data_IF_872348909052
#
_entry.id   IF_872348909052
#
_cell.length_a   1.000
_cell.length_b   1.000
_cell.length_c   1.000
_cell.angle_alpha   90.00
_cell.angle_beta   90.00
_cell.angle_gamma   90.00
#
_symmetry.space_group_name_H-M   'P 1'
#
loop_
_entity.id
_entity.type
_entity.pdbx_description
1 polymer ?
#
# COMPACT_ATOMS: atom_id res chain seq x y z
N UNK A 1 14.47 -4.76 14.36
CA UNK A 1 13.17 -5.37 13.71
C UNK A 1 13.76 -6.37 12.84
N UNK A 2 13.18 -7.76 13.00
CA UNK A 2 13.81 -8.60 12.45
C UNK A 2 12.78 -8.74 11.19
N UNK A 3 12.90 -9.73 10.13
CA UNK A 3 12.39 -9.89 8.71
C UNK A 3 11.03 -10.49 9.13
N UNK A 4 10.49 -10.76 10.45
CA UNK A 4 9.27 -11.65 10.71
C UNK A 4 8.61 -10.24 10.90
N UNK A 5 9.07 -9.00 12.03
CA UNK A 5 8.55 -8.38 12.67
C UNK A 5 8.17 -7.31 11.26
N UNK A 6 9.10 -7.22 10.02
CA UNK A 6 8.96 -6.25 8.97
C UNK A 6 8.00 -6.66 8.17
N UNK A 7 7.63 -7.79 8.20
CA UNK A 7 6.47 -8.59 7.27
C UNK A 7 5.23 -8.23 7.74
N UNK A 8 5.10 -8.61 9.23
CA UNK A 8 3.87 -7.87 9.81
C UNK A 8 3.74 -6.91 9.77
N UNK A 9 4.50 -5.84 10.07
CA UNK A 9 4.02 -4.42 10.02
C UNK A 9 4.19 -3.87 8.34
N UNK A 10 4.17 -4.55 6.98
CA UNK A 10 3.87 -3.96 6.08
C UNK A 10 2.60 -4.71 5.49
N UNK A 11 2.31 -5.93 6.34
CA UNK A 11 0.64 -6.54 5.89
C UNK A 11 -0.30 -5.43 6.84
N UNK A 12 0.01 -4.87 7.72
CA UNK A 12 -0.92 -4.06 8.69
C UNK A 12 -0.84 -2.77 7.78
N UNK A 13 0.38 -2.34 7.27
CA UNK A 13 0.15 -0.91 6.54
C UNK A 13 -0.55 -1.19 4.70
N UNK A 14 -0.66 -2.48 4.54
CA UNK A 14 -1.33 -3.17 3.33
C UNK A 14 -2.94 -2.70 3.98
N UNK A 15 -3.29 -3.42 4.94
CA UNK A 15 -4.66 -3.38 5.67
C UNK A 15 -5.86 -2.30 5.40
N UNK A 16 -4.13 -1.23 5.85
CA UNK A 16 -5.02 0.42 6.42
C UNK A 16 -5.28 0.80 4.91
N UNK A 17 -4.23 0.81 3.99
CA UNK A 17 -4.39 1.13 2.36
C UNK A 17 -5.54 0.77 1.99
N UNK A 18 -6.04 -0.41 2.14
CA UNK A 18 -7.12 -1.64 1.21
C UNK A 18 -8.19 -0.86 2.15
N UNK A 19 -7.73 -0.69 3.79
CA UNK A 19 -9.59 0.33 4.41
C UNK A 19 -9.45 1.54 3.41
N UNK A 20 -8.61 2.37 3.71
CA UNK A 20 -8.48 3.91 2.82
C UNK A 20 -9.29 3.50 1.22
N UNK A 21 -9.14 2.64 0.72
CA UNK A 21 -9.49 2.32 -0.97
C UNK A 21 -10.79 2.38 -0.85
N UNK A 22 -11.25 1.56 0.17
CA UNK A 22 -12.62 0.70 0.06
C UNK A 22 -13.52 1.91 0.98
N UNK A 23 -13.13 2.58 2.09
CA UNK A 23 -13.53 4.13 1.85
C UNK A 23 -14.05 4.67 1.07
N UNK A 24 -13.17 5.48 0.70
CA UNK A 24 -12.81 6.42 -0.51
C UNK A 24 -13.85 5.85 -1.31
N UNK A 25 -13.67 4.31 -2.23
CA UNK A 25 -14.58 3.68 -3.26
C UNK A 25 -16.44 3.69 -2.77
N UNK A 26 -16.95 3.60 -1.17
CA UNK A 26 -18.05 3.06 -0.77
C UNK A 26 -18.58 5.12 -0.74
N UNK A 27 -18.05 6.07 -1.07
CA UNK A 27 -18.28 7.81 -0.99
C UNK A 27 -16.97 8.23 -0.07
N UNK A 28 -16.64 7.91 0.57
CA UNK A 28 -15.84 8.47 1.37
C UNK A 28 -15.19 10.02 0.80
N UNK A 29 -15.14 11.45 1.04
CA UNK A 29 -14.36 12.48 0.66
C UNK A 29 -12.94 11.91 1.04
N UNK A 30 -12.72 12.18 2.13
CA UNK A 30 -11.74 12.34 2.81
C UNK A 30 -11.44 10.93 4.27
N UNK A 31 -9.63 10.13 4.37
CA UNK A 31 -9.58 9.44 4.66
C UNK A 31 -8.45 9.66 5.66
N UNK A 32 -8.18 8.93 6.84
CA UNK A 32 -6.81 9.31 7.36
C UNK A 32 -6.02 7.89 7.80
N UNK A 33 -5.01 7.73 7.45
CA UNK A 33 -4.01 6.99 7.95
C UNK A 33 -2.39 7.05 9.12
N UNK A 34 -3.03 7.09 9.92
CA UNK A 34 -1.93 7.28 11.24
C UNK A 34 -1.96 8.92 10.65
N UNK A 35 -0.61 9.91 10.37
CA UNK A 35 -0.97 11.26 10.47
C UNK A 35 -0.85 11.48 9.10
N UNK A 36 -1.23 10.60 7.85
CA UNK A 36 -1.44 11.45 6.37
C UNK A 36 -2.77 11.53 6.26
N UNK A 37 -3.41 12.18 5.56
CA UNK A 37 -4.70 12.55 5.17
C UNK A 37 -4.60 11.80 3.96
N UNK A 38 -5.44 11.29 3.27
CA UNK A 38 -6.08 10.71 1.61
C UNK A 38 -7.71 11.89 1.62
N UNK A 39 -7.57 12.06 0.28
CA UNK A 39 -8.75 12.43 -0.28
C UNK A 39 -9.03 11.46 -1.19
N UNK A 40 -10.28 11.73 -1.90
CA UNK A 40 -11.03 10.62 -2.75
C UNK A 40 -10.16 11.02 -4.26
N UNK A 41 -9.66 12.46 -4.55
CA UNK A 41 -8.66 12.77 -5.55
C UNK A 41 -7.39 12.05 -5.83
N UNK A 42 -6.91 11.75 -4.30
CA UNK A 42 -5.69 10.47 -4.51
C UNK A 42 -5.71 9.32 -4.33
N UNK A 43 -7.19 8.69 -5.11
CA UNK A 43 -7.21 7.43 -5.29
C UNK A 43 -5.94 6.76 -5.81
N UNK A 44 -5.81 7.41 -6.86
CA UNK A 44 -4.12 6.65 -7.97
C UNK A 44 -3.28 6.30 -6.77
N UNK A 45 -2.64 6.95 -5.95
CA UNK A 45 -1.19 7.33 -5.05
C UNK A 45 -2.15 5.96 -4.39
N UNK A 46 -3.48 5.76 -3.65
CA UNK A 46 -3.45 5.03 -2.65
C UNK A 46 -3.19 3.61 -3.20
N UNK A 47 -3.91 3.28 -4.75
CA UNK A 47 -3.50 2.09 -5.64
C UNK A 47 -2.13 2.36 -5.38
N UNK A 48 -0.99 2.62 -6.46
CA UNK A 48 0.35 2.86 -6.33
C UNK A 48 1.06 2.20 -4.32
N UNK A 49 0.38 2.67 -3.41
CA UNK A 49 1.00 2.61 -2.44
C UNK A 49 0.66 1.00 -1.98
N UNK A 50 -0.71 0.70 -2.48
CA UNK A 50 -0.98 -0.42 -2.19
C UNK A 50 0.22 -1.94 -3.17
N UNK A 51 -0.09 -1.29 -4.30
CA UNK A 51 1.54 -2.33 -5.05
C UNK A 51 2.51 -2.12 -4.81
N UNK A 52 3.19 -0.94 -4.11
CA UNK A 52 4.34 -1.06 -4.16
C UNK A 52 4.72 -1.78 -2.74
N UNK A 53 3.64 -1.96 -1.52
CA UNK A 53 3.48 -2.79 -0.27
C UNK A 53 3.16 -4.30 -0.65
N UNK A 54 2.57 -4.55 -1.23
CA UNK A 54 2.47 -6.06 -1.97
C UNK A 54 3.41 -6.13 -2.62
N UNK A 55 4.27 -5.51 -3.32
CA UNK A 55 5.19 -6.00 -4.11
C UNK A 55 6.92 -6.24 -2.88
N UNK A 56 6.60 -5.40 -1.75
CA UNK A 56 7.80 -5.47 -0.79
C UNK A 56 7.56 -6.59 0.14
N UNK A 57 6.38 -6.90 0.17
CA UNK A 57 6.05 -8.09 0.97
C UNK A 57 6.18 -9.33 0.46
N UNK A 58 6.18 -9.30 -1.28
CA UNK A 58 6.63 -10.92 -1.69
C UNK A 58 7.85 -10.57 -1.75
N UNK A 59 8.78 -9.54 -2.11
CA UNK A 59 10.18 -9.58 -2.06
C UNK A 59 10.71 -10.10 -1.19
N UNK A 60 10.16 -10.29 0.38
CA UNK A 60 10.56 -10.68 1.73
C UNK A 60 10.75 -12.00 1.61
N UNK A 61 8.97 -12.26 1.20
CA UNK A 61 8.84 -13.90 1.27
C UNK A 61 9.08 -14.66 -0.05
N UNK A 62 9.90 -13.96 -0.94
CA UNK A 62 10.58 -14.78 -1.94
C UNK A 62 11.90 -14.62 -2.20
N UNK A 63 12.06 -13.85 -1.61
CA UNK A 63 14.03 -13.37 -1.32
C UNK A 63 14.70 -12.65 -2.19
N UNK A 64 13.66 -11.91 -3.20
CA UNK A 64 14.42 -11.08 -4.12
C UNK A 64 14.35 -11.37 -5.36
N UNK A 65 13.47 -12.42 -5.90
CA UNK A 65 13.04 -12.58 -7.24
C UNK A 65 12.31 -12.40 -8.53
N UNK A 66 11.69 -10.97 -8.15
CA UNK A 66 11.01 -10.08 -8.61
C UNK A 66 11.44 -8.65 -8.56
N UNK A 67 12.46 -8.41 -9.42
CA UNK A 67 13.06 -6.89 -9.54
C UNK A 67 12.20 -6.14 -10.92
N UNK A 68 11.39 -5.18 -10.69
CA UNK A 68 11.26 -3.87 -10.79
C UNK A 68 10.56 -4.10 -12.15
N UNK A 69 9.10 -4.33 -12.45
CA UNK A 69 8.65 -3.72 -13.23
C UNK A 69 7.76 -2.44 -13.10
N UNK A 70 8.30 -1.37 -12.85
CA UNK A 70 8.20 0.33 -13.00
C UNK A 70 7.07 0.28 -14.18
N UNK A 71 6.10 0.43 -13.88
CA UNK A 71 5.27 0.93 -15.14
C UNK A 71 5.08 2.46 -15.11
N UNK A 72 5.70 3.21 -15.31
CA UNK A 72 5.66 5.14 -15.63
C UNK A 72 4.85 5.22 -16.42
N UNK A 73 3.66 5.09 -15.96
CA UNK A 73 2.75 5.93 -16.70
C UNK A 73 2.80 6.78 -17.88
N UNK A 74 2.38 6.60 -19.02
CA UNK A 74 2.35 8.02 -20.06
C UNK A 74 1.09 7.54 -20.56
#
# INVERSE_FOLDING_TARGET
MTPLERLEQLNIDLAEVRAAISAVLRGAQEYRIGSKSFRRADLGLLYEERTRLEREIADIENGGMFRAVYFEGR
#
